data_IF_395859376590
#
_entry.id   IF_395859376590
#
_cell.length_a   1.000
_cell.length_b   1.000
_cell.length_c   1.000
_cell.angle_alpha   90.00
_cell.angle_beta   90.00
_cell.angle_gamma   90.00
#
_symmetry.space_group_name_H-M   'P 1'
#
loop_
_entity.id
_entity.type
_entity.pdbx_description
1 polymer ?
#
# COMPACT_ATOMS: atom_id res chain seq x y z
N UNK A 1 -1.80 26.95 2.39
CA UNK A 1 -3.18 26.44 2.56
C UNK A 1 -3.52 25.64 2.57
N UNK A 2 -4.36 24.79 2.86
CA UNK A 2 -5.07 23.58 2.38
C UNK A 2 -6.36 23.54 1.92
N UNK A 3 -7.09 24.68 1.61
CA UNK A 3 -8.50 25.21 1.10
C UNK A 3 -8.55 24.32 -0.29
N UNK A 4 -9.26 23.51 -0.34
CA UNK A 4 -9.33 22.50 -1.63
C UNK A 4 -8.73 21.25 -1.57
N UNK A 5 -8.37 20.74 -0.28
CA UNK A 5 -7.73 19.61 -0.08
C UNK A 5 -8.92 18.84 0.79
N UNK A 6 -8.55 17.62 0.44
CA UNK A 6 -9.54 16.59 1.13
C UNK A 6 -7.96 16.37 2.05
N UNK A 7 -8.31 16.18 3.23
CA UNK A 7 -7.07 15.95 4.07
C UNK A 7 -7.21 14.33 4.80
N UNK A 8 -6.45 13.75 4.65
CA UNK A 8 -6.21 12.26 5.14
C UNK A 8 -5.31 12.04 6.28
N UNK A 9 -5.87 12.12 7.72
CA UNK A 9 -5.15 11.54 8.16
C UNK A 9 -4.09 10.19 8.59
N UNK A 10 -2.58 10.23 9.22
CA UNK A 10 -1.96 9.18 9.35
C UNK A 10 -2.16 9.14 11.21
N UNK A 11 -2.61 7.90 11.82
CA UNK A 11 -2.38 7.64 12.84
C UNK A 11 -1.27 6.57 13.53
N UNK A 12 -0.90 6.51 14.01
CA UNK A 12 0.16 5.04 14.22
C UNK A 12 -0.37 4.93 16.37
N UNK A 13 -0.88 4.12 16.51
CA UNK A 13 -1.14 3.87 18.26
C UNK A 13 -1.59 5.07 18.56
N UNK A 14 -2.93 5.52 18.12
CA UNK A 14 -4.01 6.42 18.12
C UNK A 14 -3.17 8.14 18.07
N UNK A 15 -1.91 7.83 17.67
CA UNK A 15 -1.24 9.18 17.89
C UNK A 15 -1.04 9.97 16.35
N UNK A 16 -1.68 11.06 16.15
CA UNK A 16 -1.44 11.90 14.75
C UNK A 16 0.22 11.70 14.18
N UNK A 17 0.29 11.46 13.00
CA UNK A 17 1.66 11.17 12.45
C UNK A 17 2.05 12.33 11.10
N UNK A 18 0.96 11.81 10.29
CA UNK A 18 1.12 12.49 9.57
C UNK A 18 -0.32 12.61 8.77
N UNK A 19 -0.24 13.50 7.28
CA UNK A 19 -1.61 13.73 6.23
C UNK A 19 -1.04 14.02 5.05
N UNK A 20 -2.01 13.08 4.76
CA UNK A 20 -2.00 12.99 3.15
C UNK A 20 -3.35 14.32 2.86
N UNK A 21 -2.49 15.59 1.85
CA UNK A 21 -3.43 16.38 1.64
C UNK A 21 -3.61 16.32 -0.09
N UNK A 22 -5.02 15.59 -0.45
CA UNK A 22 -5.07 15.64 -2.19
C UNK A 22 -5.94 16.90 -2.52
N UNK A 23 -5.40 17.29 -3.43
CA UNK A 23 -6.38 18.29 -4.40
C UNK A 23 -7.70 17.95 -4.81
N UNK A 24 -8.45 18.57 -4.20
CA UNK A 24 -10.19 18.22 -5.22
C UNK A 24 -10.56 19.26 -5.60
N UNK A 25 -10.00 20.24 -5.79
CA UNK A 25 -10.83 20.93 -6.78
C UNK A 25 -10.30 21.72 -8.08
N UNK A 26 -9.13 20.48 -8.40
CA UNK A 26 -8.28 20.99 -9.64
C UNK A 26 -7.49 21.75 -9.67
N UNK A 27 -7.19 22.88 -8.40
CA UNK A 27 -6.13 24.05 -8.99
C UNK A 27 -4.98 23.89 -7.84
N UNK A 28 -3.76 24.00 -8.70
CA UNK A 28 -2.47 23.23 -8.19
C UNK A 28 -1.84 22.36 -7.95
N UNK A 29 -1.16 21.88 -6.97
CA UNK A 29 -0.30 20.86 -7.30
C UNK A 29 -1.43 19.25 -6.85
N UNK A 30 -1.35 18.06 -7.33
CA UNK A 30 -1.89 17.19 -6.96
C UNK A 30 -2.07 17.16 -5.49
N UNK A 31 -1.01 17.19 -5.25
CA UNK A 31 -0.79 16.92 -3.33
C UNK A 31 0.06 17.99 -2.51
N UNK A 32 -0.70 18.01 -1.27
CA UNK A 32 0.30 19.34 -0.71
C UNK A 32 0.18 18.72 0.76
N UNK A 33 1.24 17.53 0.82
CA UNK A 33 1.36 16.73 1.82
C UNK A 33 2.89 17.77 2.82
N UNK A 34 2.84 17.27 4.11
CA UNK A 34 4.04 17.85 4.63
C UNK A 34 5.46 16.89 3.87
N UNK A 35 6.39 17.48 4.12
CA UNK A 35 8.02 16.54 3.50
C UNK A 35 8.29 15.59 4.90
N UNK A 36 7.97 16.03 6.42
CA UNK A 36 8.20 15.39 7.25
C UNK A 36 7.21 15.03 8.40
N UNK A 37 6.94 13.95 8.61
CA UNK A 37 6.04 13.41 9.77
C UNK A 37 6.07 14.76 10.79
N UNK A 38 5.18 14.46 12.53
CA UNK A 38 5.55 15.08 13.73
C UNK A 38 6.77 14.47 14.52
N UNK A 39 7.42 13.61 13.95
CA UNK A 39 8.87 13.43 14.25
C UNK A 39 9.86 13.62 13.47
N UNK A 40 9.38 14.33 12.88
CA UNK A 40 10.95 14.98 12.17
C UNK A 40 11.10 13.87 10.82
N UNK A 41 10.50 13.29 10.58
CA UNK A 41 10.85 11.48 9.94
C UNK A 41 10.12 11.86 8.39
N UNK A 42 10.81 11.43 6.88
CA UNK A 42 10.42 11.61 6.00
C UNK A 42 8.93 10.31 5.68
N UNK A 43 8.26 10.53 4.71
CA UNK A 43 7.38 9.82 3.90
C UNK A 43 7.53 8.30 3.99
N UNK A 44 9.09 7.63 3.70
CA UNK A 44 9.88 6.45 3.87
C UNK A 44 9.55 5.68 5.55
N UNK A 45 9.17 6.43 5.94
CA UNK A 45 9.24 6.02 7.43
C UNK A 45 7.59 6.47 7.49
N UNK A 46 7.01 5.97 6.54
CA UNK A 46 5.05 6.32 7.23
C UNK A 46 4.84 4.77 6.49
N UNK A 47 3.15 4.62 7.10
CA UNK A 47 1.85 3.61 6.88
C UNK A 47 0.87 4.01 6.62
N UNK A 48 0.35 4.53 6.21
CA UNK A 48 -1.17 4.56 6.08
C UNK A 48 -1.70 3.60 6.91
N UNK A 49 -2.55 3.87 7.71
CA UNK A 49 -3.17 2.82 8.56
C UNK A 49 -2.42 1.89 9.42
N UNK A 50 -1.09 2.14 9.85
CA UNK A 50 -0.38 1.10 10.51
C UNK A 50 -1.02 0.04 11.28
N UNK A 51 -1.25 0.72 12.13
CA UNK A 51 -1.79 -0.32 13.25
C UNK A 51 -2.81 -1.70 12.85
N UNK A 52 -3.47 -1.86 11.69
CA UNK A 52 -3.93 -3.02 11.08
C UNK A 52 -3.05 -4.03 11.23
N UNK A 53 -1.46 -3.68 11.10
CA UNK A 53 -0.20 -4.50 10.95
C UNK A 53 -0.36 -5.33 12.40
N UNK A 54 -1.15 -4.93 13.41
CA UNK A 54 -1.15 -5.45 15.06
C UNK A 54 -2.47 -5.79 15.11
N UNK A 55 -3.66 -5.12 13.89
CA UNK A 55 -5.03 -6.28 14.74
C UNK A 55 -5.36 -7.16 13.49
N UNK A 56 -4.83 -7.23 12.21
CA UNK A 56 -5.26 -8.02 11.25
C UNK A 56 -3.82 -9.08 11.43
N UNK A 57 -4.49 -10.39 10.61
CA UNK A 57 -4.01 -11.69 10.33
C UNK A 57 -3.64 -11.37 8.62
N UNK A 58 -4.49 -10.93 8.22
CA UNK A 58 -4.33 -10.69 6.59
C UNK A 58 -4.70 -9.41 6.11
N UNK A 59 -3.75 -8.70 5.88
CA UNK A 59 -3.59 -6.58 5.25
C UNK A 59 -3.64 -6.49 3.73
N UNK A 60 -4.03 -5.93 3.24
CA UNK A 60 -3.66 -5.36 1.86
C UNK A 60 -2.30 -4.36 1.44
N UNK A 61 -1.86 -4.40 0.88
CA UNK A 61 -1.17 -3.27 0.64
C UNK A 61 -1.36 -2.61 -0.86
N UNK A 62 -1.48 -1.12 -0.79
CA UNK A 62 -1.92 -0.02 -1.47
C UNK A 62 -0.66 0.73 -1.55
N UNK A 63 -1.00 1.48 -2.63
CA UNK A 63 0.50 2.42 -3.30
C UNK A 63 -0.07 3.62 -2.32
N UNK A 64 -1.81 3.95 -2.44
CA UNK A 64 -1.86 5.37 -2.04
C UNK A 64 -2.92 5.25 -0.66
N UNK A 65 -2.83 6.19 0.14
CA UNK A 65 -4.06 6.19 1.25
C UNK A 65 -5.74 6.13 0.93
N UNK A 66 -6.03 6.71 -0.86
CA UNK A 66 -7.49 6.61 -0.82
C UNK A 66 -7.86 5.00 -1.35
N UNK A 67 -6.68 4.18 -2.16
CA UNK A 67 -6.91 2.98 -2.35
C UNK A 67 -6.90 2.07 -1.27
N UNK A 68 -6.46 2.30 -0.29
CA UNK A 68 -6.63 1.49 1.10
C UNK A 68 -8.10 1.96 1.77
N UNK A 69 -8.19 3.36 1.74
CA UNK A 69 -9.46 3.53 2.23
C UNK A 69 -10.83 2.90 1.29
N UNK A 70 -10.53 2.82 0.08
CA UNK A 70 -11.77 2.10 -0.89
C UNK A 70 -11.74 0.19 -0.28
N UNK A 71 -10.53 -0.39 -0.13
CA UNK A 71 -10.47 -1.65 0.79
C UNK A 71 -11.02 -1.58 2.18
N UNK A 72 -10.78 -0.34 2.74
CA UNK A 72 -11.22 -0.44 4.23
C UNK A 72 -10.29 -0.91 5.01
N UNK A 73 -10.92 -1.73 6.40
CA UNK A 73 -9.79 -1.02 7.61
C UNK A 73 -8.63 -2.05 7.33
N UNK A 74 -8.98 -3.29 6.77
CA UNK A 74 -7.48 -3.70 6.49
C UNK A 74 -6.19 -3.63 5.50
N UNK A 75 -6.68 -2.59 5.18
CA UNK A 75 -5.56 -1.96 3.99
C UNK A 75 -4.73 -1.32 4.49
N UNK A 76 -3.40 -0.92 4.15
CA UNK A 76 -2.24 0.05 4.57
C UNK A 76 -1.90 0.31 3.04
N UNK A 77 -1.06 1.16 3.18
CA UNK A 77 -0.57 1.78 2.39
C UNK A 77 1.00 2.79 2.98
N UNK A 78 1.57 2.30 1.53
CA UNK A 78 3.50 2.84 1.60
C UNK A 78 3.07 4.49 1.02
N UNK A 79 2.26 4.89 0.70
CA UNK A 79 2.76 5.98 -0.05
C UNK A 79 3.88 6.22 -1.36
N UNK A 80 3.67 5.32 -2.18
CA UNK A 80 4.32 5.35 -3.75
C UNK A 80 4.58 3.77 -3.77
N UNK A 81 5.45 3.38 -4.76
CA UNK A 81 5.31 2.21 -5.64
C UNK A 81 6.62 2.12 -5.21
N UNK A 82 7.80 2.61 -4.73
CA UNK A 82 9.17 2.22 -4.03
C UNK A 82 9.06 2.37 -2.53
N UNK A 83 8.59 0.81 -1.99
CA UNK A 83 8.69 0.83 -0.42
C UNK A 83 10.80 0.63 -0.06
N UNK A 84 10.27 1.54 1.36
CA UNK A 84 11.60 1.86 1.99
C UNK A 84 11.87 0.31 2.39
N UNK A 85 13.01 0.51 3.19
CA UNK A 85 13.86 -0.69 4.01
C UNK A 85 12.83 -0.33 5.67
N UNK A 86 12.91 0.36 5.85
CA UNK A 86 11.79 0.50 6.99
C UNK A 86 10.81 -0.05 6.84
N UNK A 87 9.74 0.01 5.85
CA UNK A 87 8.50 -0.14 5.71
C UNK A 87 8.95 -1.83 5.49
N UNK A 88 9.29 -2.40 4.87
CA UNK A 88 9.38 -3.72 5.02
C UNK A 88 10.09 -4.43 6.28
N UNK A 89 10.51 -3.62 7.19
CA UNK A 89 10.55 -4.43 8.66
C UNK A 89 9.88 -3.87 9.17
N UNK A 90 8.78 -3.36 9.29
CA UNK A 90 8.12 -2.94 9.54
C UNK A 90 6.89 -4.01 8.95
N UNK A 91 6.55 -4.73 8.26
CA UNK A 91 5.72 -5.74 7.70
C UNK A 91 6.44 -6.86 8.17
N UNK A 92 7.61 -7.28 8.36
CA UNK A 92 8.31 -8.44 8.29
C UNK A 92 8.61 -8.89 10.11
N UNK A 93 8.21 -7.53 10.47
CA UNK A 93 7.57 -7.75 12.32
C UNK A 93 6.53 -8.06 13.05
N UNK A 94 5.63 -7.40 12.23
CA UNK A 94 3.85 -7.41 12.60
C UNK A 94 3.78 -8.64 12.77
N UNK A 95 2.61 -8.75 13.29
CA UNK A 95 1.94 -10.45 13.83
C UNK A 95 1.14 -10.89 12.54
N UNK A 96 1.01 -9.69 11.15
CA UNK A 96 0.44 -9.71 10.18
C UNK A 96 1.16 -11.06 9.54
N UNK A 97 0.32 -11.87 9.70
CA UNK A 97 1.05 -13.12 8.45
C UNK A 97 0.57 -13.71 7.14
N UNK A 98 -0.63 -12.88 6.48
CA UNK A 98 -0.57 -12.77 5.00
C UNK A 98 -0.47 -11.15 4.32
N UNK A 99 0.10 -11.10 3.55
CA UNK A 99 0.15 -9.90 2.55
C UNK A 99 -0.45 -9.98 1.05
N UNK A 100 -1.66 -9.19 0.78
CA UNK A 100 -2.20 -9.40 -0.51
C UNK A 100 -1.65 -7.86 -1.21
N UNK A 101 -1.16 -7.59 -1.93
CA UNK A 101 0.15 -6.22 -2.43
C UNK A 101 -1.17 -6.44 -4.38
N UNK A 102 -1.65 -4.95 -3.82
CA UNK A 102 -2.25 -4.12 -4.90
C UNK A 102 -2.02 -3.22 -5.07
N UNK A 103 -0.48 -2.85 -5.35
CA UNK A 103 -0.10 -1.92 -6.26
C UNK A 103 -0.51 -1.34 -7.66
N UNK A 104 -0.49 0.01 -8.20
CA UNK A 104 -1.09 0.37 -8.81
C UNK A 104 -0.50 -0.61 -10.31
N UNK A 105 -0.92 -0.22 -11.47
CA UNK A 105 -0.04 -1.42 -12.70
C UNK A 105 0.88 -0.92 -13.22
N UNK A 106 1.55 0.14 -13.45
CA UNK A 106 2.74 0.90 -13.31
C UNK A 106 3.84 -0.04 -12.46
N UNK A 107 3.78 -0.06 -11.34
CA UNK A 107 4.74 -0.78 -10.39
C UNK A 107 4.37 -2.16 -10.12
N UNK A 108 4.08 -3.21 -11.06
CA UNK A 108 4.24 -4.60 -11.11
C UNK A 108 5.58 -5.43 -10.39
N UNK A 109 6.62 -4.92 -10.98
CA UNK A 109 7.57 -4.81 -10.91
C UNK A 109 8.16 -4.88 -9.24
N UNK A 110 7.86 -3.63 -9.09
CA UNK A 110 8.10 -3.20 -7.26
C UNK A 110 6.81 -4.02 -6.89
N UNK A 111 5.87 -4.50 -6.86
CA UNK A 111 4.96 -5.66 -6.25
C UNK A 111 5.54 -6.59 -6.18
N UNK A 112 6.20 -7.38 -7.22
CA UNK A 112 7.06 -8.75 -6.89
C UNK A 112 7.86 -8.79 -6.52
N UNK A 113 8.98 -7.97 -6.22
CA UNK A 113 9.96 -7.73 -5.22
C UNK A 113 9.93 -7.29 -3.81
N UNK A 114 8.90 -6.50 -3.69
CA UNK A 114 8.06 -6.76 -2.10
C UNK A 114 7.83 -7.78 -1.68
N UNK A 115 6.76 -8.98 -2.81
CA UNK A 115 6.65 -9.92 -2.66
C UNK A 115 7.86 -10.72 -2.32
N UNK A 116 8.60 -10.78 -2.81
CA UNK A 116 10.29 -11.83 -2.68
C UNK A 116 10.71 -11.94 -1.32
N UNK A 117 10.69 -10.18 -1.03
CA UNK A 117 11.05 -10.20 0.45
C UNK A 117 10.65 -10.53 1.51
N UNK A 118 9.28 -10.92 1.23
CA UNK A 118 8.25 -11.54 2.28
C UNK A 118 8.07 -12.33 2.17
N UNK A 119 8.20 -13.10 1.00
CA UNK A 119 7.73 -15.01 1.18
C UNK A 119 8.39 -15.92 2.28
N UNK A 120 9.75 -15.61 2.23
CA UNK A 120 10.55 -16.65 2.92
C UNK A 120 9.36 -16.29 4.75
N UNK A 121 9.22 -15.55 4.90
CA UNK A 121 8.42 -15.37 6.55
C UNK A 121 6.89 -15.22 6.49
N UNK A 122 6.31 -14.77 5.58
CA UNK A 122 4.78 -14.76 5.25
C UNK A 122 4.32 -15.17 4.22
N UNK A 123 2.67 -15.15 4.26
CA UNK A 123 2.25 -15.83 3.05
C UNK A 123 1.86 -14.21 2.38
N UNK A 124 2.02 -14.60 0.96
CA UNK A 124 2.01 -13.12 0.00
C UNK A 124 1.39 -13.65 -1.58
N UNK A 125 0.81 -12.68 -1.60
CA UNK A 125 -0.04 -12.90 -2.98
C UNK A 125 0.14 -11.20 -3.80
N UNK A 126 0.21 -11.17 -4.63
CA UNK A 126 0.97 -10.33 -5.95
C UNK A 126 -1.01 -10.42 -6.49
N UNK A 127 -1.61 -9.44 -6.80
CA UNK A 127 -2.91 -9.24 -7.31
C UNK A 127 -2.67 -7.84 -8.59
N UNK A 128 -2.31 -8.44 -10.29
CA UNK A 128 -2.08 -7.47 -10.58
C UNK A 128 -3.55 -7.00 -11.11
N UNK A 129 -3.56 -5.53 -10.94
CA UNK A 129 -4.66 -4.98 -11.66
C UNK A 129 -4.87 -4.56 -12.80
N UNK A 130 -6.09 -4.46 -13.63
CA UNK A 130 -5.86 -4.26 -15.12
C UNK A 130 -5.29 -2.56 -16.02
N UNK A 131 -5.06 -2.88 -17.26
CA UNK A 131 -4.24 -1.70 -16.74
C UNK A 131 -4.89 -0.55 -17.46
N UNK A 132 -4.24 0.88 -16.58
CA UNK A 132 -4.73 1.59 -16.57
C UNK A 132 -5.86 2.03 -15.49
N UNK A 133 -6.34 0.95 -14.72
CA UNK A 133 -6.97 1.02 -13.73
C UNK A 133 -6.43 0.87 -11.91
N UNK A 134 -6.72 1.73 -11.16
CA UNK A 134 -5.55 1.69 -10.36
C UNK A 134 -7.24 1.25 -8.92
N UNK A 135 -7.01 0.51 -7.33
CA UNK A 135 -7.76 -0.14 -6.63
C UNK A 135 -9.41 1.09 -6.47
N UNK A 136 -9.04 2.23 -7.06
CA UNK A 136 -9.98 3.17 -6.36
C UNK A 136 -11.04 3.79 -7.67
N UNK A 137 -10.83 3.31 -9.12
CA UNK A 137 -11.17 3.51 -10.23
C UNK A 137 -11.92 1.73 -10.42
N UNK A 138 -11.38 0.73 -9.71
CA UNK A 138 -12.21 -0.59 -9.85
C UNK A 138 -13.46 -0.26 -8.77
N UNK A 139 -13.12 0.32 -7.91
CA UNK A 139 -13.99 0.11 -6.41
C UNK A 139 -13.63 -1.54 -5.98
N UNK A 140 -13.88 -1.44 -4.85
CA UNK A 140 -13.83 -2.42 -3.20
C UNK A 140 -13.99 -3.50 -4.05
N UNK A 141 -15.51 -3.79 -4.90
CA UNK A 141 -16.50 -4.81 -4.92
C UNK A 141 -15.47 -5.97 -6.24
N UNK A 142 -15.14 -4.58 -7.53
CA UNK A 142 -13.94 -5.65 -8.39
C UNK A 142 -12.64 -6.12 -7.99
N UNK A 143 -11.73 -5.23 -7.24
CA UNK A 143 -11.07 -5.84 -6.75
C UNK A 143 -10.48 -6.45 -5.57
N UNK A 144 -11.56 -6.95 -4.77
CA UNK A 144 -11.99 -8.12 -4.33
C UNK A 144 -11.82 -9.43 -5.23
N UNK A 145 -13.07 -9.37 -6.11
CA UNK A 145 -13.00 -10.37 -7.02
C UNK A 145 -11.99 -10.89 -7.53
N UNK A 146 -11.03 -9.95 -8.26
CA UNK A 146 -9.27 -10.14 -8.22
C UNK A 146 -8.50 -10.80 -7.05
N UNK A 147 -8.98 -10.29 -6.52
CA UNK A 147 -7.97 -10.43 -4.87
C UNK A 147 -8.25 -12.60 -4.64
N UNK A 148 -9.79 -12.93 -4.68
CA UNK A 148 -10.24 -14.21 -4.64
C UNK A 148 -9.90 -15.38 -5.93
N UNK A 149 -9.88 -14.55 -6.80
CA UNK A 149 -9.24 -15.51 -8.34
C UNK A 149 -7.28 -15.15 -7.92
N UNK A 150 -7.10 -14.59 -7.47
CA UNK A 150 -5.42 -15.16 -7.22
C UNK A 150 -5.43 -15.61 -6.17
N UNK A 151 -4.34 -16.91 -6.25
CA UNK A 151 -3.59 -17.50 -5.27
C UNK A 151 -2.28 -17.26 -4.44
N UNK A 152 -1.97 -17.37 -3.49
CA UNK A 152 -0.43 -17.04 -2.74
C UNK A 152 0.49 -17.92 -3.31
N UNK A 153 1.52 -16.94 -3.79
CA UNK A 153 2.55 -17.77 -4.54
C UNK A 153 3.80 -17.97 -3.88
N UNK A 154 4.64 -19.40 -4.12
CA UNK A 154 5.54 -19.39 -3.55
C UNK A 154 7.04 -18.52 -4.23
N UNK A 155 7.70 -18.71 -3.51
CA UNK A 155 9.04 -17.90 -4.09
C UNK A 155 9.72 -18.24 -5.37
N UNK A 156 9.09 -19.31 -5.89
CA UNK A 156 9.62 -19.67 -7.77
C UNK A 156 8.80 -18.78 -8.53
N UNK A 157 7.33 -19.27 -8.00
CA UNK A 157 6.68 -18.67 -8.91
C UNK A 157 6.91 -17.03 -9.37
N UNK A 158 7.02 -16.46 -7.88
CA UNK A 158 7.26 -14.85 -7.89
C UNK A 158 8.60 -14.41 -8.74
N UNK A 159 9.41 -15.28 -9.13
CA UNK A 159 10.43 -15.71 -9.63
C UNK A 159 10.46 -15.59 -11.17
N UNK A 160 9.80 -16.66 -11.38
CA UNK A 160 8.75 -16.79 -13.10
C UNK A 160 8.47 -15.47 -13.19
N UNK A 161 7.27 -14.73 -12.52
CA UNK A 161 6.72 -14.03 -12.67
C UNK A 161 7.52 -12.51 -12.86
N UNK A 162 8.66 -12.00 -11.88
CA UNK A 162 9.87 -10.64 -12.23
C UNK A 162 10.34 -11.21 -13.40
N UNK A 163 10.57 -12.51 -13.72
CA UNK A 163 11.34 -12.45 -14.75
C UNK A 163 10.30 -12.62 -16.53
N UNK A 164 9.27 -12.73 -16.21
CA UNK A 164 8.35 -12.20 -16.80
C UNK A 164 7.86 -10.45 -17.14
N UNK A 165 8.13 -9.94 -16.51
CA UNK A 165 8.20 -8.36 -16.44
C UNK A 165 9.42 -8.17 -17.03
N UNK A 166 10.98 -8.28 -17.17
CA UNK A 166 11.77 -8.11 -17.62
C UNK A 166 11.47 -8.14 -18.97
#
# INVERSE_FOLDING_TARGET
STYGYLIIPFYYRGQLRYYNARNVIGKGPRYNNPDKDITGLGKQFIIFNHDALEMYRSVFICEGALNALTIGDRAIATMGKAISQYQVNELLKSQCQRYIILLDPDARSYAVNLALKLVAYKKVKVVFLPEGFDVNDLGKKQTLKLVYQTRYQSYQELIQIRNSLE
#
